data_IF_160695001215
#
_entry.id   IF_160695001215
#
_cell.length_a   1.000
_cell.length_b   1.000
_cell.length_c   1.000
_cell.angle_alpha   90.00
_cell.angle_beta   90.00
_cell.angle_gamma   90.00
#
_symmetry.space_group_name_H-M   'P 1'
#
loop_
_entity.id
_entity.type
_entity.pdbx_description
1 polymer ?
#
# COMPACT_ATOMS: atom_id res chain seq x y z
N UNK A 1 -45.78 15.75 5.19
CA UNK A 1 -45.36 15.98 3.60
C UNK A 1 -44.34 15.71 3.85
N UNK A 2 -43.55 14.74 3.34
CA UNK A 2 -42.74 14.35 3.53
C UNK A 2 -42.06 14.59 2.25
N UNK A 3 -40.58 14.73 1.71
CA UNK A 3 -39.85 14.76 0.74
C UNK A 3 -39.45 14.24 -0.33
N UNK A 4 -40.69 14.24 -1.53
CA UNK A 4 -39.98 13.34 -2.67
C UNK A 4 -38.84 13.48 -3.10
N UNK A 5 -38.08 14.44 -2.88
CA UNK A 5 -36.98 14.78 -3.86
C UNK A 5 -35.29 14.68 -3.80
N UNK A 6 -35.47 13.18 -2.77
CA UNK A 6 -33.84 12.77 -2.99
C UNK A 6 -33.85 11.72 -3.45
N UNK A 7 -34.89 10.86 -3.97
CA UNK A 7 -34.89 9.51 -4.80
C UNK A 7 -34.74 9.46 -6.21
N UNK A 8 -33.61 10.64 -6.92
CA UNK A 8 -33.39 10.02 -8.20
C UNK A 8 -31.82 10.46 -8.64
N UNK A 9 -30.95 10.64 -7.61
CA UNK A 9 -29.65 10.82 -7.95
C UNK A 9 -28.75 9.51 -8.09
N UNK A 10 -29.22 8.54 -7.57
CA UNK A 10 -28.38 7.10 -7.31
C UNK A 10 -28.75 6.51 -8.41
N UNK A 11 -29.66 6.58 -9.75
CA UNK A 11 -30.05 5.48 -10.23
C UNK A 11 -29.05 5.48 -11.51
N UNK A 12 -28.37 5.90 -11.48
CA UNK A 12 -27.15 6.46 -12.87
C UNK A 12 -25.91 5.56 -12.58
N UNK A 13 -25.27 4.71 -11.75
CA UNK A 13 -24.50 4.57 -11.32
C UNK A 13 -24.14 2.57 -11.43
N UNK A 14 -25.55 2.03 -11.95
CA UNK A 14 -25.27 1.08 -12.41
C UNK A 14 -25.86 0.56 -14.22
N UNK A 15 -26.00 2.03 -14.38
CA UNK A 15 -26.43 1.66 -15.52
C UNK A 15 -25.30 2.07 -16.85
N UNK A 16 -23.71 2.40 -16.33
CA UNK A 16 -22.44 2.70 -16.83
C UNK A 16 -21.68 1.60 -17.04
N UNK A 17 -21.71 0.56 -16.70
CA UNK A 17 -21.13 -0.66 -17.30
C UNK A 17 -21.54 -0.98 -18.88
N UNK A 18 -22.25 -0.30 -19.50
CA UNK A 18 -23.10 -0.38 -20.90
C UNK A 18 -22.05 0.74 -21.44
N UNK A 19 -21.32 0.78 -21.82
CA UNK A 19 -20.44 1.65 -23.20
C UNK A 19 -20.18 3.02 -23.25
N UNK A 20 -19.35 3.27 -22.76
CA UNK A 20 -18.22 4.53 -22.89
C UNK A 20 -17.13 4.41 -23.48
N UNK A 21 -16.99 4.27 -24.73
CA UNK A 21 -16.23 4.82 -25.45
C UNK A 21 -16.29 6.52 -25.40
N UNK A 22 -15.65 6.83 -24.37
CA UNK A 22 -14.77 8.31 -24.36
C UNK A 22 -13.53 7.96 -24.49
N UNK A 23 -13.04 9.24 -25.07
CA UNK A 23 -11.39 9.18 -25.39
C UNK A 23 -10.32 9.04 -24.06
N UNK A 24 -9.38 8.17 -24.16
CA UNK A 24 -8.54 8.43 -23.14
C UNK A 24 -8.04 10.39 -22.84
N UNK A 25 -9.16 10.55 -21.86
CA UNK A 25 -7.94 11.88 -21.20
C UNK A 25 -6.63 11.17 -20.12
N UNK A 26 -5.44 11.36 -20.59
CA UNK A 26 -4.24 10.67 -19.97
C UNK A 26 -4.28 11.12 -18.79
N UNK A 27 -4.94 10.92 -17.87
CA UNK A 27 -4.89 10.62 -16.37
C UNK A 27 -4.31 9.27 -15.39
N UNK A 28 -3.34 9.07 -15.56
CA UNK A 28 -2.81 7.54 -15.30
C UNK A 28 -3.47 7.88 -13.36
N UNK A 29 -4.19 6.84 -13.67
CA UNK A 29 -5.25 6.90 -12.00
C UNK A 29 -4.15 6.25 -11.03
N UNK A 30 -3.55 6.88 -10.13
CA UNK A 30 -2.17 6.86 -9.59
C UNK A 30 -2.88 6.72 -8.48
N UNK A 31 -2.44 7.57 -7.67
CA UNK A 31 -2.96 8.02 -6.66
C UNK A 31 -3.92 9.20 -6.47
N UNK A 32 -5.23 9.08 -6.19
CA UNK A 32 -6.66 10.11 -6.09
C UNK A 32 -7.02 10.42 -4.93
N UNK A 33 -6.84 11.86 -4.51
CA UNK A 33 -7.18 12.42 -3.44
C UNK A 33 -8.64 13.02 -3.29
N UNK A 34 -9.72 12.68 -2.77
CA UNK A 34 -11.11 13.54 -2.52
C UNK A 34 -10.84 14.61 -1.35
N UNK A 35 -10.61 15.78 -1.64
CA UNK A 35 -10.50 16.65 -0.94
C UNK A 35 -11.96 17.22 0.01
N UNK A 36 -13.26 16.88 -1.21
CA UNK A 36 -14.27 17.20 -0.49
C UNK A 36 -15.11 15.99 0.32
N UNK A 37 -14.73 14.90 0.49
CA UNK A 37 -14.69 13.73 1.66
C UNK A 37 -13.74 12.87 2.25
N UNK A 38 -12.76 13.96 2.05
CA UNK A 38 -11.03 13.30 3.26
C UNK A 38 -10.98 12.09 3.04
N UNK A 39 -10.67 11.44 1.42
CA UNK A 39 -10.33 10.13 1.38
C UNK A 39 -9.18 10.20 0.44
N UNK A 40 -8.40 9.28 0.32
CA UNK A 40 -7.17 8.85 -0.47
C UNK A 40 -7.04 7.41 -0.75
N UNK A 41 -6.85 7.08 -1.96
CA UNK A 41 -6.56 5.88 -2.82
C UNK A 41 -5.70 5.77 -3.63
N UNK A 42 -4.81 4.84 -3.52
CA UNK A 42 -3.77 4.12 -4.63
C UNK A 42 -4.23 2.96 -5.57
N UNK A 43 -4.90 3.39 -7.01
CA UNK A 43 -5.33 2.63 -7.53
C UNK A 43 -4.73 1.49 -8.51
N UNK A 44 -5.14 0.36 -8.44
CA UNK A 44 -3.96 -0.29 -9.35
C UNK A 44 -3.28 0.15 -10.83
N UNK A 45 -2.28 -0.09 -11.69
CA UNK A 45 -1.82 0.62 -12.59
C UNK A 45 -2.72 0.03 -13.80
N UNK A 46 -3.06 0.98 -14.91
CA UNK A 46 -4.03 0.51 -15.98
C UNK A 46 -5.48 0.62 -15.37
N UNK A 47 -5.73 0.94 -14.70
CA UNK A 47 -7.25 0.78 -14.33
C UNK A 47 -8.01 2.80 -14.41
N UNK A 48 -8.92 2.87 -14.98
CA UNK A 48 -9.36 4.37 -15.70
C UNK A 48 -10.28 5.20 -14.86
N UNK A 49 -10.58 6.09 -14.63
CA UNK A 49 -11.40 6.92 -13.95
C UNK A 49 -12.68 6.82 -14.70
N UNK A 50 -13.97 6.48 -14.49
CA UNK A 50 -14.82 5.91 -15.23
C UNK A 50 -15.80 7.69 -15.55
N UNK A 51 -15.81 7.95 -13.72
CA UNK A 51 -16.68 9.33 -13.52
C UNK A 51 -15.99 9.89 -12.57
N UNK A 52 -16.00 11.34 -12.15
CA UNK A 52 -15.33 12.37 -11.29
C UNK A 52 -16.27 13.39 -11.30
N UNK A 53 -17.78 13.30 -11.86
CA UNK A 53 -18.34 14.37 -12.33
C UNK A 53 -19.00 15.09 -10.56
N UNK A 54 -19.10 13.90 -9.92
CA UNK A 54 -19.61 14.19 -8.58
C UNK A 54 -19.13 13.24 -7.26
N UNK A 55 -18.21 14.66 -6.45
CA UNK A 55 -17.14 14.03 -5.53
C UNK A 55 -17.74 13.03 -4.34
N UNK A 56 -18.99 12.81 -4.22
CA UNK A 56 -19.83 11.83 -3.79
C UNK A 56 -19.51 10.38 -4.40
N UNK A 57 -19.38 9.96 -4.99
CA UNK A 57 -19.27 9.08 -6.12
C UNK A 57 -18.15 9.23 -7.31
N UNK A 58 -16.99 8.48 -6.79
CA UNK A 58 -16.08 8.22 -7.63
C UNK A 58 -15.66 6.53 -7.77
N UNK A 59 -15.80 6.05 -9.38
CA UNK A 59 -15.11 5.12 -9.65
C UNK A 59 -14.08 4.43 -10.92
N UNK A 60 -13.31 4.05 -10.40
CA UNK A 60 -12.32 3.24 -11.72
C UNK A 60 -12.84 2.15 -12.24
N UNK A 61 -12.19 1.76 -13.06
CA UNK A 61 -12.50 0.48 -13.87
C UNK A 61 -11.04 -0.49 -14.21
N UNK A 62 -11.15 -1.24 -14.46
CA UNK A 62 -9.89 -2.64 -15.27
C UNK A 62 -9.95 -2.13 -16.59
N UNK A 63 -8.98 -2.40 -17.21
CA UNK A 63 -9.15 -2.80 -18.77
C UNK A 63 -9.62 -3.46 -19.39
N UNK A 64 -10.67 -2.73 -20.16
CA UNK A 64 -11.51 -4.06 -20.57
C UNK A 64 -13.00 -3.93 -19.92
N UNK A 65 -13.20 -3.01 -18.41
CA UNK A 65 -14.72 -2.99 -18.22
C UNK A 65 -15.15 -3.91 -17.27
N UNK A 66 -14.26 -5.41 -17.15
CA UNK A 66 -14.67 -6.20 -15.97
C UNK A 66 -15.25 -6.53 -14.86
N UNK A 67 -13.51 -5.19 -14.06
CA UNK A 67 -13.94 -5.25 -12.62
C UNK A 67 -13.96 -3.58 -12.35
N UNK A 68 -13.93 -3.02 -11.42
CA UNK A 68 -14.59 -1.78 -10.82
C UNK A 68 -14.16 -1.52 -9.09
N UNK A 69 -13.45 -0.61 -9.02
CA UNK A 69 -13.54 -0.05 -7.64
C UNK A 69 -14.55 1.39 -7.91
N UNK A 70 -14.94 1.38 -6.28
CA UNK A 70 -16.00 2.76 -6.51
C UNK A 70 -15.51 2.98 -4.78
N UNK A 71 -16.07 3.82 -4.78
CA UNK A 71 -16.23 4.82 -3.10
C UNK A 71 -17.61 5.62 -3.59
N UNK A 72 -18.73 5.75 -2.69
CA UNK A 72 -19.81 6.04 -2.66
C UNK A 72 -19.38 6.90 -1.17
N UNK A 73 -19.75 8.14 -1.00
CA UNK A 73 -19.30 8.95 0.34
C UNK A 73 -20.83 9.98 0.37
N UNK A 74 -21.22 10.07 1.99
CA UNK A 74 -22.32 10.23 2.70
C UNK A 74 -21.89 11.00 3.34
N UNK A 75 -22.60 12.19 3.60
CA UNK A 75 -22.73 13.25 5.05
C UNK A 75 -22.18 12.18 6.09
N UNK A 76 -21.86 12.95 7.10
CA UNK A 76 -21.91 12.29 8.20
C UNK A 76 -23.10 12.25 9.22
N UNK A 77 -23.48 10.91 9.61
CA UNK A 77 -24.51 10.91 10.33
C UNK A 77 -25.99 10.50 9.24
N UNK A 78 -25.46 10.21 8.21
CA UNK A 78 -26.65 9.78 6.98
C UNK A 78 -26.91 8.25 7.68
N UNK A 79 -26.48 7.66 8.43
CA UNK A 79 -26.53 5.96 8.99
C UNK A 79 -25.72 5.97 10.66
N UNK A 80 -26.91 5.56 10.97
CA UNK A 80 -26.44 5.48 12.89
C UNK A 80 -25.38 4.77 13.11
N UNK A 81 -25.45 3.28 12.00
CA UNK A 81 -23.93 2.32 12.27
C UNK A 81 -23.45 1.84 11.12
N UNK A 82 -22.53 1.22 10.98
CA UNK A 82 -21.64 0.52 9.56
C UNK A 82 -22.88 -0.68 9.32
N UNK A 83 -23.65 -1.43 10.17
CA UNK A 83 -24.71 -1.87 10.13
C UNK A 83 -26.08 -1.39 9.48
N UNK A 84 -26.25 -0.59 9.63
CA UNK A 84 -27.27 0.20 8.48
C UNK A 84 -27.04 0.40 7.18
N UNK A 85 -25.69 0.44 7.13
CA UNK A 85 -25.22 0.85 6.00
C UNK A 85 -24.67 -0.55 5.70
N UNK A 86 -24.56 -1.69 5.75
CA UNK A 86 -24.70 -2.77 5.13
C UNK A 86 -26.43 -3.59 4.84
N UNK A 87 -27.47 -3.16 5.98
CA UNK A 87 -28.57 -3.25 5.36
C UNK A 87 -28.88 -2.48 4.26
N UNK A 88 -28.97 -0.98 4.00
CA UNK A 88 -29.51 -0.10 2.97
C UNK A 88 -27.91 -0.62 1.60
N UNK A 89 -27.14 -1.66 1.85
CA UNK A 89 -26.62 -1.80 0.58
C UNK A 89 -27.14 -3.32 -0.26
N UNK A 90 -27.69 -4.32 1.02
CA UNK A 90 -28.51 -5.11 1.00
C UNK A 90 -30.00 -5.05 0.07
N UNK A 91 -30.36 -4.02 0.79
CA UNK A 91 -31.63 -3.54 0.23
C UNK A 91 -31.87 -2.71 -1.32
N UNK A 92 -30.53 -2.15 -1.65
CA UNK A 92 -30.29 -1.38 -2.53
C UNK A 92 -30.23 -2.22 -3.57
N UNK A 93 -29.18 -3.21 -4.00
CA UNK A 93 -28.61 -3.67 -4.99
C UNK A 93 -29.18 -5.24 -4.58
N UNK A 94 -29.63 -5.62 -3.78
CA UNK A 94 -30.18 -7.64 -3.36
C UNK A 94 -28.98 -8.14 -3.20
N UNK A 95 -27.93 -7.78 -2.68
CA UNK A 95 -27.17 -8.37 -2.42
C UNK A 95 -26.94 -9.74 -1.90
N UNK A 96 -26.02 -10.86 -1.94
CA UNK A 96 -26.24 -11.91 -1.12
C UNK A 96 -25.34 -12.35 -0.56
N UNK A 97 -24.64 -12.69 0.84
CA UNK A 97 -23.52 -13.10 1.43
C UNK A 97 -23.54 -12.30 2.52
N UNK A 98 -22.59 -12.59 3.79
CA UNK A 98 -22.65 -11.71 5.33
C UNK A 98 -21.39 -10.51 5.09
N UNK A 99 -21.79 -9.99 6.13
CA UNK A 99 -20.63 -9.18 6.47
C UNK A 99 -20.20 -9.42 8.08
N UNK A 100 -19.11 -8.91 8.04
CA UNK A 100 -18.63 -8.74 9.35
C UNK A 100 -17.76 -7.78 10.29
N UNK A 101 -18.14 -7.40 11.13
CA UNK A 101 -17.43 -5.88 11.97
C UNK A 101 -16.49 -6.58 12.30
N UNK A 102 -15.64 -5.23 11.95
CA UNK A 102 -14.52 -4.94 12.76
C UNK A 102 -14.24 -3.43 12.77
N UNK A 103 -12.81 -2.73 12.99
CA UNK A 103 -12.33 -1.60 13.26
C UNK A 103 -11.38 -1.01 12.00
N UNK A 104 -11.81 0.15 11.64
CA UNK A 104 -10.91 0.49 10.70
C UNK A 104 -10.84 1.82 10.48
N UNK A 105 -9.05 2.09 11.45
CA UNK A 105 -8.92 3.13 11.54
C UNK A 105 -9.61 3.88 12.81
N UNK A 106 -10.19 3.55 13.85
CA UNK A 106 -11.05 3.49 14.72
C UNK A 106 -12.19 4.08 14.54
N UNK A 107 -12.92 3.67 13.42
CA UNK A 107 -14.01 4.08 12.95
C UNK A 107 -15.03 2.25 12.57
N UNK A 108 -16.38 2.19 13.14
CA UNK A 108 -17.05 1.02 13.30
C UNK A 108 -17.03 0.44 11.57
N UNK A 109 -16.62 -0.59 10.89
CA UNK A 109 -17.00 -0.92 9.81
C UNK A 109 -17.53 -2.46 9.59
N UNK A 110 -17.56 -2.70 8.75
CA UNK A 110 -18.39 -3.79 8.05
C UNK A 110 -17.37 -4.57 6.64
N UNK A 111 -16.85 -5.90 6.89
CA UNK A 111 -16.45 -6.28 5.81
C UNK A 111 -17.28 -7.30 5.31
N UNK A 112 -17.23 -7.23 3.93
CA UNK A 112 -18.40 -8.29 2.90
C UNK A 112 -17.90 -8.55 2.00
N UNK A 113 -17.84 -9.87 1.68
CA UNK A 113 -17.85 -10.64 0.20
C UNK A 113 -18.86 -10.86 -0.03
N UNK A 114 -19.96 -10.03 -1.64
CA UNK A 114 -21.12 -10.02 -1.87
C UNK A 114 -21.18 -10.10 -3.68
N UNK A 115 -22.31 -10.85 -3.27
CA UNK A 115 -22.97 -10.95 -4.78
C UNK A 115 -24.26 -10.26 -5.16
N UNK A 116 -24.46 -10.20 -6.34
CA UNK A 116 -25.82 -9.41 -6.68
C UNK A 116 -25.62 -9.21 -8.25
N UNK A 117 -27.13 -9.76 -8.56
CA UNK A 117 -27.38 -9.66 -9.83
C UNK A 117 -27.77 -8.08 -10.96
N UNK A 118 -26.80 -8.04 -12.04
CA UNK A 118 -27.51 -6.68 -12.48
C UNK A 118 -28.12 -7.56 -13.76
N UNK A 119 -28.85 -6.51 -15.21
CA UNK A 119 -29.19 -6.62 -15.80
C UNK A 119 -29.18 -7.71 -16.91
N UNK A 120 -27.93 -8.02 -16.89
CA UNK A 120 -26.80 -8.87 -17.82
C UNK A 120 -25.87 -9.77 -17.69
N UNK A 121 -25.51 -9.90 -16.39
CA UNK A 121 -24.64 -10.83 -15.61
C UNK A 121 -24.48 -10.37 -13.93
N UNK A 122 -23.88 -11.75 -13.53
CA UNK A 122 -24.14 -11.39 -11.94
C UNK A 122 -22.91 -10.76 -11.20
N UNK A 123 -22.27 -9.92 -10.61
CA UNK A 123 -21.32 -9.46 -9.95
C UNK A 123 -20.59 -10.26 -8.80
N UNK A 124 -19.81 -10.14 -8.48
CA UNK A 124 -19.09 -10.82 -7.53
C UNK A 124 -18.19 -9.59 -6.84
N UNK A 125 -17.71 -9.64 -5.61
CA UNK A 125 -16.79 -8.41 -4.77
C UNK A 125 -16.04 -8.00 -3.02
N UNK A 126 -16.02 -7.18 -3.14
CA UNK A 126 -15.51 -7.34 -1.50
C UNK A 126 -16.27 -5.64 -1.91
N UNK A 127 -16.48 -5.34 0.11
CA UNK A 127 -17.47 -4.12 -0.29
C UNK A 127 -16.94 -4.17 1.50
N UNK A 128 -16.71 -2.77 1.56
CA UNK A 128 -16.07 -2.09 2.91
C UNK A 128 -16.94 -0.84 3.11
N UNK A 129 -17.93 -0.91 4.71
CA UNK A 129 -18.98 -0.12 4.71
C UNK A 129 -18.50 0.58 6.28
N UNK A 130 -17.93 1.91 6.12
CA UNK A 130 -17.90 2.46 7.39
C UNK A 130 -18.49 3.67 7.79
N UNK A 131 -18.66 4.07 9.08
CA UNK A 131 -19.65 4.27 9.87
C UNK A 131 -18.28 5.53 10.34
N UNK A 132 -18.28 6.57 10.17
CA UNK A 132 -17.56 8.07 10.84
C UNK A 132 -18.04 9.08 11.14
N UNK A 133 -16.90 9.44 11.85
CA UNK A 133 -16.90 11.17 11.81
C UNK A 133 -17.33 12.29 11.09
N UNK A 134 -16.31 11.82 9.82
CA UNK A 134 -15.91 12.19 8.83
C UNK A 134 -17.35 12.41 7.55
N UNK A 135 -17.40 11.52 7.61
CA UNK A 135 -18.34 10.79 6.45
C UNK A 135 -18.92 9.43 6.43
N UNK A 136 -19.53 8.68 6.29
CA UNK A 136 -20.21 7.24 6.02
C UNK A 136 -19.80 6.89 4.66
N UNK A 137 -19.06 5.84 4.37
CA UNK A 137 -18.68 5.70 3.16
C UNK A 137 -19.27 3.94 2.75
N UNK A 138 -19.27 3.77 1.05
CA UNK A 138 -19.40 2.54 0.83
C UNK A 138 -18.20 2.04 0.08
N UNK A 139 -17.55 1.75 -0.13
CA UNK A 139 -16.12 1.32 -1.22
C UNK A 139 -16.45 -0.25 -1.44
N UNK A 140 -16.46 -0.20 -2.71
CA UNK A 140 -16.87 -1.26 -3.19
C UNK A 140 -15.47 -1.85 -4.20
N UNK A 141 -15.57 -3.36 -4.45
CA UNK A 141 -14.60 -3.48 -4.94
C UNK A 141 -15.22 -4.80 -5.75
N UNK A 142 -15.34 -4.87 -7.31
CA UNK A 142 -15.98 -5.98 -8.01
C UNK A 142 -16.09 -6.13 -8.77
N UNK A 143 -15.78 -7.70 -9.76
CA UNK A 143 -15.74 -8.05 -10.73
C UNK A 143 -17.06 -9.10 -11.83
N UNK A 144 -17.36 -9.35 -12.83
CA UNK A 144 -18.50 -9.98 -13.48
C UNK A 144 -17.60 -11.36 -12.64
N UNK A 145 -18.45 -12.23 -12.33
CA UNK A 145 -18.40 -13.39 -11.63
C UNK A 145 -17.84 -14.67 -12.82
N UNK A 146 -17.80 -14.70 -13.77
CA UNK A 146 -17.03 -15.32 -14.80
C UNK A 146 -15.18 -14.77 -14.77
N UNK A 147 -14.96 -13.91 -14.32
CA UNK A 147 -13.76 -13.65 -14.41
C UNK A 147 -13.16 -13.33 -13.21
N UNK A 148 -14.32 -13.51 -11.77
CA UNK A 148 -14.00 -12.30 -10.79
C UNK A 148 -12.51 -12.99 -10.23
N UNK A 149 -12.00 -14.29 -10.08
CA UNK A 149 -10.76 -15.16 -9.65
C UNK A 149 -9.48 -14.40 -10.23
N UNK A 150 -9.60 -13.72 -11.34
CA UNK A 150 -8.48 -13.46 -12.37
C UNK A 150 -8.41 -12.17 -11.71
N UNK A 151 -9.36 -11.61 -11.15
CA UNK A 151 -9.12 -10.27 -10.71
C UNK A 151 -9.64 -9.84 -8.58
N UNK A 152 -9.13 -11.31 -8.37
CA UNK A 152 -9.14 -10.83 -6.68
C UNK A 152 -8.26 -10.33 -6.13
N UNK A 153 -6.97 -10.82 -6.27
CA UNK A 153 -6.13 -9.71 -5.55
C UNK A 153 -5.62 -8.55 -5.92
N UNK A 154 -6.33 -8.09 -7.42
CA UNK A 154 -6.60 -6.39 -8.24
C UNK A 154 -7.38 -5.71 -7.20
N UNK A 155 -8.74 -6.68 -6.57
CA UNK A 155 -10.15 -6.22 -6.02
C UNK A 155 -9.67 -5.71 -4.58
N UNK A 156 -9.02 -6.74 -4.54
CA UNK A 156 -8.53 -6.43 -2.50
C UNK A 156 -7.60 -5.60 -1.97
N UNK A 157 -6.50 -5.68 -3.57
CA UNK A 157 -5.30 -4.26 -3.03
C UNK A 157 -6.08 -2.83 -3.69
N UNK A 158 -6.92 -2.93 -4.80
CA UNK A 158 -7.74 -1.84 -4.54
C UNK A 158 -8.23 -1.11 -2.92
N UNK A 159 -9.25 -2.44 -2.64
CA UNK A 159 -9.66 -1.64 -1.05
C UNK A 159 -8.73 -1.13 -0.45
N UNK A 160 -7.80 -2.08 -0.23
CA UNK A 160 -6.82 -1.75 0.92
C UNK A 160 -5.85 -0.72 0.53
N UNK A 161 -6.01 0.40 -0.64
CA UNK A 161 -5.06 0.96 -0.77
C UNK A 161 -5.59 2.37 -0.23
N UNK A 162 -7.24 2.67 0.08
CA UNK A 162 -8.11 3.30 0.75
C UNK A 162 -7.85 4.34 2.36
N UNK A 163 -7.53 5.36 2.25
CA UNK A 163 -7.16 6.10 3.21
C UNK A 163 -8.21 7.01 3.84
N UNK A 164 -8.93 7.08 5.13
CA UNK A 164 -10.02 8.17 5.05
C UNK A 164 -9.60 9.20 5.98
N UNK A 165 -8.15 9.46 6.45
CA UNK A 165 -7.88 10.79 7.04
C UNK A 165 -6.28 10.51 6.45
N UNK A 166 -5.93 12.25 6.54
CA UNK A 166 -4.71 13.04 5.85
C UNK A 166 -3.26 12.16 6.49
N UNK A 167 -3.56 12.00 7.92
CA UNK A 167 -2.51 11.18 8.70
C UNK A 167 -2.33 9.42 8.22
N UNK A 168 -3.56 9.15 7.63
CA UNK A 168 -3.81 7.99 7.61
C UNK A 168 -3.47 6.67 6.76
N UNK A 169 -2.95 7.96 5.32
CA UNK A 169 -2.74 7.24 4.41
C UNK A 169 -1.58 5.77 4.47
N UNK A 170 -0.60 6.04 6.06
CA UNK A 170 0.57 5.85 6.13
C UNK A 170 0.03 4.27 7.23
N UNK A 171 -1.37 4.21 7.42
CA UNK A 171 -1.88 3.09 8.12
C UNK A 171 -2.46 2.09 6.82
N UNK A 172 -2.22 0.82 7.76
CA UNK A 172 -2.90 -0.34 6.94
C UNK A 172 -4.12 0.03 6.37
N UNK A 173 -4.46 -0.65 5.53
CA UNK A 173 -5.42 -0.48 4.88
C UNK A 173 -7.07 -1.06 5.32
N UNK A 174 -7.96 -0.81 4.99
CA UNK A 174 -8.95 -1.66 5.67
C UNK A 174 -8.99 -3.22 5.44
N UNK A 175 -8.75 -3.47 4.23
CA UNK A 175 -8.33 -5.43 4.04
C UNK A 175 -7.33 -5.97 5.10
N UNK A 176 -6.42 -5.21 4.79
CA UNK A 176 -5.27 -5.43 6.29
C UNK A 176 -5.88 -5.64 7.95
N UNK A 177 -6.15 -4.20 8.04
CA UNK A 177 -6.87 -4.30 9.43
C UNK A 177 -8.44 -4.86 9.64
N UNK A 178 -9.16 -5.51 8.84
CA UNK A 178 -9.82 -7.28 8.81
C UNK A 178 -9.42 -7.93 9.15
N UNK A 179 -7.89 -8.17 8.28
CA UNK A 179 -7.55 -9.64 8.40
C UNK A 179 -6.72 -9.78 9.86
N UNK A 180 -6.18 -7.99 10.46
CA UNK A 180 -5.34 -7.92 12.01
C UNK A 180 -5.59 -6.79 11.84
N UNK A 181 -6.02 -6.74 13.00
CA UNK A 181 -6.70 -5.36 13.68
C UNK A 181 -5.17 -4.19 13.86
N UNK A 182 -5.49 -3.00 13.41
CA UNK A 182 -4.11 -1.88 13.94
C UNK A 182 -4.61 -0.81 14.46
N UNK A 183 -4.24 -0.42 15.86
CA UNK A 183 -3.15 -1.29 16.94
C UNK A 183 -3.24 -2.38 16.83
N UNK A 184 -1.92 -3.24 17.16
CA UNK A 184 -2.20 -4.66 17.17
C UNK A 184 -2.61 -4.79 18.62
N UNK A 185 -3.05 -5.61 18.60
CA UNK A 185 -4.28 -6.00 20.01
C UNK A 185 -4.12 -6.27 21.38
N UNK A 186 -2.44 -7.07 20.83
CA UNK A 186 -0.93 -7.93 21.58
C UNK A 186 -0.36 -7.24 21.50
N UNK A 187 0.71 -6.47 21.62
CA UNK A 187 1.38 -6.03 21.28
C UNK A 187 2.51 -6.72 22.52
N UNK A 188 3.41 -6.95 22.27
CA UNK A 188 4.64 -7.75 23.69
C UNK A 188 6.28 -7.10 23.29
N UNK A 189 7.02 -7.05 24.36
CA UNK A 189 8.12 -6.82 24.75
C UNK A 189 8.88 -7.40 23.49
N UNK A 190 10.02 -7.38 22.56
CA UNK A 190 10.88 -7.70 21.90
C UNK A 190 11.99 -7.12 22.06
N UNK A 191 12.84 -7.93 21.59
CA UNK A 191 14.55 -7.39 22.15
C UNK A 191 15.23 -7.56 21.27
N UNK A 192 16.39 -6.54 20.59
CA UNK A 192 17.32 -6.94 19.61
C UNK A 192 18.35 -6.28 20.22
N UNK A 193 19.98 -5.81 19.31
CA UNK A 193 21.03 -5.65 20.10
C UNK A 193 21.82 -4.75 18.70
N UNK A 194 22.07 -3.62 19.66
CA UNK A 194 22.93 -2.64 18.44
C UNK A 194 23.67 -2.32 19.18
N UNK A 195 25.09 -2.29 18.63
CA UNK A 195 26.63 -1.95 19.00
C UNK A 195 26.53 -2.40 20.25
N UNK A 196 26.20 -3.47 20.82
CA UNK A 196 26.32 -4.35 21.66
C UNK A 196 25.77 -4.45 23.05
N UNK A 197 24.88 -3.08 22.72
CA UNK A 197 23.27 -3.31 23.64
C UNK A 197 22.19 -3.87 23.41
N UNK A 198 21.57 -4.29 24.13
CA UNK A 198 20.34 -4.87 24.35
C UNK A 198 19.32 -3.47 24.05
N UNK A 199 18.37 -2.91 23.32
CA UNK A 199 17.11 -2.34 22.98
C UNK A 199 16.33 -3.24 23.29
N UNK A 200 14.89 -2.22 23.55
CA UNK A 200 13.47 -3.16 24.02
C UNK A 200 12.58 -2.42 22.99
N UNK A 201 11.50 -3.33 21.97
CA UNK A 201 11.06 -2.49 21.65
C UNK A 201 9.15 -3.36 21.78
N UNK A 202 8.00 -2.69 21.08
CA UNK A 202 7.38 -3.81 21.22
C UNK A 202 6.78 -3.69 19.46
N UNK A 203 6.19 -5.10 19.52
CA UNK A 203 5.91 -5.41 18.40
C UNK A 203 4.33 -6.78 18.66
N UNK A 204 3.48 -7.25 17.93
CA UNK A 204 2.81 -8.42 18.02
C UNK A 204 3.25 -9.29 16.96
N UNK A 205 4.11 -10.21 17.30
CA UNK A 205 4.43 -11.49 16.62
C UNK A 205 3.81 -12.02 15.23
N UNK A 206 2.57 -11.50 15.69
CA UNK A 206 1.07 -12.35 14.67
C UNK A 206 1.11 -11.19 13.51
N UNK A 207 1.40 -10.31 13.41
CA UNK A 207 1.50 -9.48 12.73
C UNK A 207 2.59 -9.80 11.26
N UNK A 208 2.97 -10.51 11.48
CA UNK A 208 4.19 -11.33 10.68
C UNK A 208 3.32 -11.72 9.34
N UNK A 209 2.33 -12.64 9.45
CA UNK A 209 1.57 -13.06 8.58
C UNK A 209 0.85 -12.33 8.25
N UNK A 210 -0.15 -11.35 8.82
CA UNK A 210 -1.04 -10.12 7.99
C UNK A 210 -0.15 -9.66 7.08
N UNK A 211 1.31 -9.30 7.62
CA UNK A 211 2.03 -8.28 6.92
C UNK A 211 2.82 -9.17 5.25
N UNK A 212 3.07 -10.15 6.02
CA UNK A 212 3.63 -11.10 4.49
C UNK A 212 2.60 -11.74 3.57
N UNK A 213 1.51 -11.75 4.36
CA UNK A 213 0.00 -11.81 3.10
C UNK A 213 0.16 -10.37 2.15
N UNK A 214 0.15 -9.31 2.38
CA UNK A 214 0.33 -7.86 2.04
C UNK A 214 1.07 -8.68 0.96
N UNK A 215 2.54 -8.82 1.17
CA UNK A 215 3.44 -9.08 0.25
C UNK A 215 3.48 -9.81 -0.82
N UNK A 216 3.09 -11.27 -0.33
CA UNK A 216 2.56 -11.69 -1.58
C UNK A 216 1.42 -11.58 -2.86
N UNK A 217 0.59 -11.40 -1.63
CA UNK A 217 -0.51 -10.26 -2.90
C UNK A 217 -0.66 -9.56 -4.00
N UNK A 218 0.88 -8.40 -3.27
CA UNK A 218 1.22 -7.56 -4.68
C UNK A 218 2.47 -7.67 -5.47
N UNK A 219 3.07 -9.27 -5.00
CA UNK A 219 3.92 -9.55 -5.77
C UNK A 219 2.88 -10.83 -6.70
N UNK A 220 1.72 -11.44 -6.18
CA UNK A 220 0.99 -11.89 -7.58
C UNK A 220 0.82 -10.91 -8.24
N UNK A 221 -0.02 -9.70 -8.12
CA UNK A 221 -0.22 -8.63 -9.06
C UNK A 221 0.70 -8.05 -9.79
N UNK A 222 2.25 -7.77 -8.98
CA UNK A 222 3.48 -7.14 -10.21
C UNK A 222 3.48 -8.42 -11.19
N UNK A 223 3.44 -10.12 -11.04
CA UNK A 223 3.56 -10.94 -11.91
C UNK A 223 2.60 -11.13 -12.66
N UNK A 224 1.41 -10.56 -12.68
CA UNK A 224 0.48 -10.47 -13.75
C UNK A 224 0.20 -9.49 -14.62
N UNK A 225 0.65 -8.41 -14.36
CA UNK A 225 1.49 -7.27 -15.20
C UNK A 225 2.72 -7.78 -15.87
N UNK A 226 3.09 -8.44 -15.54
CA UNK A 226 4.49 -9.00 -16.05
C UNK A 226 3.91 -9.94 -16.99
N UNK A 227 3.11 -11.07 -17.01
CA UNK A 227 2.38 -11.57 -17.53
C UNK A 227 1.76 -11.27 -18.90
N UNK A 228 1.27 -9.83 -18.83
CA UNK A 228 0.61 -9.10 -20.14
C UNK A 228 1.80 -8.11 -20.70
N UNK A 229 2.72 -7.83 -20.14
CA UNK A 229 3.99 -7.08 -20.64
C UNK A 229 4.27 -8.15 -21.87
N UNK A 230 4.70 -9.05 -20.84
CA UNK A 230 5.34 -10.60 -21.94
C UNK A 230 4.59 -11.11 -22.95
N UNK A 231 3.13 -10.95 -22.81
CA UNK A 231 2.14 -11.51 -23.90
C UNK A 231 1.76 -9.99 -25.05
N UNK A 232 2.21 -8.93 -24.68
CA UNK A 232 2.30 -7.78 -25.60
C UNK A 232 3.42 -7.70 -26.31
N UNK A 233 4.27 -8.56 -26.60
CA UNK A 233 5.95 -8.47 -26.86
C UNK A 233 7.02 -8.11 -26.33
N UNK A 234 6.24 -7.31 -25.23
CA UNK A 234 7.55 -6.28 -24.56
C UNK A 234 8.44 -7.11 -24.15
N UNK A 235 9.55 -6.38 -24.24
CA UNK A 235 10.51 -7.10 -23.65
C UNK A 235 11.06 -6.17 -22.04
N UNK A 236 10.99 -6.68 -20.72
CA UNK A 236 11.37 -6.33 -19.74
C UNK A 236 12.27 -5.04 -20.00
N UNK A 237 12.96 -4.77 -20.75
CA UNK A 237 14.36 -4.11 -20.68
C UNK A 237 13.87 -2.29 -20.26
N UNK A 238 14.01 -1.52 -19.53
CA UNK A 238 13.29 -0.78 -19.08
C UNK A 238 11.98 -0.17 -19.44
N UNK A 239 11.19 -0.64 -19.21
CA UNK A 239 9.67 -1.39 -18.86
C UNK A 239 8.98 0.58 -19.48
N UNK A 240 7.85 -0.21 -19.83
CA UNK A 240 6.48 1.31 -20.00
C UNK A 240 6.73 1.75 -18.70
N UNK A 241 6.16 3.11 -18.72
CA UNK A 241 5.75 3.99 -17.39
C UNK A 241 5.06 3.10 -16.55
N UNK A 242 3.82 2.00 -17.18
CA UNK A 242 2.75 1.65 -16.17
C UNK A 242 3.70 0.33 -15.41
N UNK A 243 5.04 0.01 -15.88
CA UNK A 243 5.53 -0.95 -14.82
C UNK A 243 6.18 -0.64 -14.52
N UNK A 244 6.68 0.44 -14.35
CA UNK A 244 7.74 1.46 -12.88
C UNK A 244 6.95 2.08 -12.26
N UNK A 245 5.71 2.43 -12.77
CA UNK A 245 4.63 2.54 -11.91
C UNK A 245 3.81 1.27 -10.83
N UNK A 246 3.56 -0.01 -11.38
CA UNK A 246 3.35 -1.02 -10.83
C UNK A 246 4.14 -1.51 -9.88
N UNK A 247 5.72 -1.30 -9.88
CA UNK A 247 6.59 -1.55 -8.99
C UNK A 247 6.84 -0.37 -7.71
N UNK A 248 6.53 1.28 -8.27
CA UNK A 248 6.28 1.92 -7.25
C UNK A 248 5.08 1.77 -6.43
N UNK A 249 4.38 1.14 -6.86
CA UNK A 249 2.84 0.75 -6.10
C UNK A 249 3.27 -0.25 -5.31
N UNK A 250 3.94 -1.23 -5.69
CA UNK A 250 4.15 -2.46 -4.36
C UNK A 250 4.58 -2.24 -3.65
N UNK A 251 5.84 -1.32 -3.61
CA UNK A 251 6.28 -0.85 -2.52
C UNK A 251 5.74 0.31 -1.90
N UNK A 252 5.04 1.17 -2.34
CA UNK A 252 4.25 2.16 -1.47
C UNK A 252 3.18 1.27 -0.54
N UNK A 253 2.30 0.15 -1.50
CA UNK A 253 1.56 -1.07 -0.19
C UNK A 253 2.12 -1.36 1.00
N UNK A 254 3.60 -1.89 1.08
CA UNK A 254 4.03 -2.39 2.11
C UNK A 254 4.63 -1.58 2.41
N UNK A 255 5.20 -0.19 2.05
CA UNK A 255 5.64 0.40 2.75
C UNK A 255 4.78 1.23 4.00
N UNK A 256 3.60 1.36 3.20
CA UNK A 256 1.93 1.77 4.68
C UNK A 256 1.51 0.70 5.68
N UNK A 257 2.06 -0.46 4.81
CA UNK A 257 1.36 -1.72 6.08
C UNK A 257 2.19 -1.66 7.06
N UNK A 258 3.43 -1.44 6.76
CA UNK A 258 4.67 -1.38 7.88
C UNK A 258 4.39 -0.40 8.70
N UNK A 259 4.47 1.11 8.02
CA UNK A 259 5.11 2.29 8.77
C UNK A 259 4.93 1.99 9.97
N UNK A 260 3.79 2.49 10.68
CA UNK A 260 3.21 2.58 12.28
C UNK A 260 3.65 1.36 12.56
N UNK A 261 3.85 0.21 12.07
CA UNK A 261 4.31 -1.31 12.77
C UNK A 261 5.12 -0.87 13.19
N UNK A 262 6.45 -0.21 12.48
CA UNK A 262 7.80 0.17 13.09
C UNK A 262 7.79 0.92 14.09
N UNK A 263 7.28 1.91 14.54
CA UNK A 263 7.14 3.03 14.92
C UNK A 263 8.05 2.95 16.38
N UNK A 264 7.61 1.50 17.43
CA UNK A 264 8.15 0.99 18.62
C UNK A 264 9.67 0.95 18.47
N UNK A 265 9.88 0.42 17.40
CA UNK A 265 11.61 -0.15 16.90
C UNK A 265 12.22 1.23 16.74
N UNK A 266 11.52 2.09 15.65
CA UNK A 266 12.14 3.16 15.41
C UNK A 266 12.77 3.91 16.33
N UNK A 267 11.36 4.25 17.42
CA UNK A 267 12.00 5.52 18.81
C UNK A 267 13.02 4.59 19.25
N UNK A 268 12.52 3.54 19.77
CA UNK A 268 13.65 2.80 20.68
C UNK A 268 15.14 2.95 20.05
N UNK A 269 15.38 2.56 18.57
CA UNK A 269 16.80 2.56 17.92
C UNK A 269 17.12 4.30 18.38
N UNK A 270 16.34 5.22 17.59
CA UNK A 270 16.66 6.56 17.91
C UNK A 270 17.05 7.10 19.38
N UNK A 271 16.18 6.81 20.72
CA UNK A 271 16.87 6.52 22.05
C UNK A 271 17.87 6.31 21.89
N UNK A 272 18.63 4.95 22.11
CA UNK A 272 19.30 3.82 21.99
C UNK A 272 20.85 4.91 20.94
N UNK A 273 20.94 5.61 20.21
CA UNK A 273 21.49 6.44 19.42
C UNK A 273 22.06 7.71 19.99
N UNK A 274 20.53 8.48 20.55
CA UNK A 274 20.65 9.92 21.83
C UNK A 274 21.35 9.60 22.58
N UNK A 275 21.61 8.22 23.09
CA UNK A 275 21.77 8.17 24.41
C UNK A 275 23.59 8.14 24.58
N UNK A 276 23.83 6.94 23.09
CA UNK A 276 25.34 7.02 22.72
C UNK A 276 25.69 8.26 22.30
N UNK A 277 25.27 8.95 22.05
CA UNK A 277 26.02 10.85 21.79
C UNK A 277 26.36 10.52 20.04
N UNK A 278 25.51 9.44 19.59
CA UNK A 278 25.49 9.33 17.85
C UNK A 278 25.54 11.11 17.61
N UNK A 279 25.61 11.62 17.01
CA UNK A 279 24.99 13.00 16.13
C UNK A 279 24.43 12.72 14.90
N UNK A 280 23.52 13.65 14.80
CA UNK A 280 22.01 13.26 13.62
C UNK A 280 22.53 12.93 11.92
N UNK A 281 23.73 13.63 11.84
CA UNK A 281 24.37 13.32 10.47
C UNK A 281 25.09 11.99 10.08
N UNK A 282 25.54 11.04 11.29
CA UNK A 282 26.04 9.94 11.47
C UNK A 282 24.70 8.93 11.74
N UNK A 283 23.52 9.21 12.14
CA UNK A 283 22.48 8.38 12.88
C UNK A 283 22.13 7.12 11.12
N UNK A 284 22.30 8.09 9.32
CA UNK A 284 21.73 7.35 8.71
C UNK A 284 23.27 5.87 8.69
N UNK A 285 24.57 6.28 8.73
CA UNK A 285 25.19 5.19 8.62
C UNK A 285 25.17 4.23 9.69
N UNK A 286 25.00 4.63 10.91
CA UNK A 286 25.17 3.63 12.28
C UNK A 286 23.97 2.29 11.81
N UNK A 287 22.69 3.29 11.57
CA UNK A 287 21.79 2.80 11.56
C UNK A 287 21.91 1.56 9.82
N UNK A 288 22.57 1.59 9.20
CA UNK A 288 23.03 0.60 7.84
C UNK A 288 23.93 0.30 7.98
N UNK A 289 25.20 0.02 9.56
CA UNK A 289 25.91 -0.73 9.53
C UNK A 289 25.28 -2.15 10.73
N UNK A 290 24.16 -1.51 11.18
CA UNK A 290 23.01 -2.31 12.59
C UNK A 290 22.40 -3.08 11.35
N UNK A 291 22.05 -2.94 10.19
CA UNK A 291 21.13 -3.52 9.43
C UNK A 291 21.97 -4.63 8.23
N UNK A 292 23.28 -4.14 7.81
CA UNK A 292 24.03 -5.23 6.93
C UNK A 292 24.73 -6.21 8.55
N UNK A 293 24.36 -6.04 9.51
CA UNK A 293 24.62 -6.79 10.76
C UNK A 293 23.78 -8.02 10.50
N UNK A 294 22.59 -7.61 9.72
CA UNK A 294 21.30 -9.08 9.65
C UNK A 294 21.62 -10.06 9.04
N UNK A 295 21.46 -11.19 9.22
CA UNK A 295 21.31 -12.44 8.57
C UNK A 295 20.76 -12.04 7.21
N UNK A 296 21.46 -12.67 5.81
CA UNK A 296 20.77 -12.80 4.45
C UNK A 296 20.01 -13.51 4.43
N UNK A 297 18.66 -13.31 4.30
CA UNK A 297 17.58 -14.24 3.68
C UNK A 297 16.91 -13.69 2.67
N UNK A 298 16.34 -14.99 2.17
CA UNK A 298 14.89 -14.70 0.66
C UNK A 298 13.93 -15.72 1.13
N UNK A 299 12.39 -15.26 1.55
CA UNK A 299 11.70 -15.80 1.59
C UNK A 299 11.43 -17.13 0.74
N UNK A 300 12.31 -17.48 -0.46
CA UNK A 300 12.08 -18.68 -1.55
C UNK A 300 10.41 -18.16 -1.83
N UNK A 301 9.17 -17.57 -1.73
CA UNK A 301 8.15 -17.50 -1.95
C UNK A 301 8.13 -16.39 -3.58
N UNK A 302 6.99 -16.23 -4.13
CA UNK A 302 6.80 -15.40 -5.04
C UNK A 302 7.23 -13.74 -5.19
N UNK A 303 7.39 -13.07 -3.66
CA UNK A 303 7.70 -12.04 -3.36
C UNK A 303 9.49 -12.26 -3.37
N UNK A 304 10.22 -13.04 -2.50
CA UNK A 304 11.23 -13.28 -2.06
C UNK A 304 11.85 -11.97 -1.42
N UNK A 305 10.34 -12.03 -0.91
CA UNK A 305 10.90 -10.49 0.13
C UNK A 305 10.02 -10.87 2.16
N UNK A 306 11.13 -10.74 2.77
CA UNK A 306 10.62 -10.55 3.96
C UNK A 306 9.95 -9.27 4.59
N UNK A 307 8.92 -9.31 4.84
CA UNK A 307 8.34 -7.77 5.74
C UNK A 307 9.19 -7.27 6.78
N UNK A 308 9.19 -5.75 6.70
CA UNK A 308 9.88 -5.11 7.49
C UNK A 308 9.80 -5.19 8.85
N UNK A 309 8.12 -5.54 9.21
CA UNK A 309 8.62 -6.44 10.72
C UNK A 309 9.31 -7.50 10.66
N UNK A 310 9.06 -8.55 10.01
CA UNK A 310 9.85 -9.69 10.58
C UNK A 310 11.27 -9.44 10.22
N UNK A 311 11.86 -8.49 9.15
CA UNK A 311 13.04 -8.38 9.42
C UNK A 311 13.61 -8.19 10.92
N UNK A 312 13.13 -7.42 11.76
CA UNK A 312 13.30 -6.91 12.90
C UNK A 312 13.40 -8.29 14.22
N UNK A 313 11.52 -8.86 13.87
CA UNK A 313 11.70 -10.22 14.46
C UNK A 313 12.88 -11.35 14.51
N UNK A 314 13.56 -11.49 13.07
CA UNK A 314 14.32 -12.29 12.78
C UNK A 314 15.38 -12.23 12.73
N UNK A 315 15.80 -10.46 12.76
CA UNK A 315 17.15 -10.04 12.56
C UNK A 315 17.90 -10.45 10.65
N UNK A 316 17.31 -10.67 9.77
CA UNK A 316 17.22 -11.66 8.49
C UNK A 316 15.98 -10.37 7.77
N UNK A 317 17.16 -10.47 6.49
CA UNK A 317 16.11 -9.62 5.20
C UNK A 317 17.58 -10.03 4.09
N UNK A 318 16.76 -9.54 3.27
CA UNK A 318 17.22 -9.11 1.70
C UNK A 318 17.47 -7.69 1.10
N UNK A 319 17.81 -7.58 -0.10
CA UNK A 319 18.11 -6.28 -0.24
C UNK A 319 16.80 -4.90 0.17
N UNK A 320 15.78 -5.31 -0.67
CA UNK A 320 14.83 -4.91 -0.66
C UNK A 320 13.80 -4.33 0.76
N UNK A 321 14.08 -6.20 1.53
CA UNK A 321 13.91 -6.29 2.97
C UNK A 321 14.05 -5.17 4.14
N UNK A 322 15.68 -4.82 3.68
CA UNK A 322 16.31 -4.02 4.50
C UNK A 322 16.54 -2.98 4.36
N UNK A 323 16.22 -2.90 2.31
CA UNK A 323 16.37 -0.99 2.35
C UNK A 323 14.91 -0.36 2.70
N UNK A 324 13.93 -0.97 2.93
CA UNK A 324 12.65 -1.05 2.79
C UNK A 324 12.45 -0.43 4.92
N UNK A 325 13.52 -1.53 5.34
CA UNK A 325 13.25 -1.23 6.89
C UNK A 325 14.06 -0.42 7.37
N UNK A 326 15.37 0.45 6.31
CA UNK A 326 15.94 1.37 6.74
C UNK A 326 15.29 2.55 6.52
N UNK A 327 14.37 2.59 5.39
CA UNK A 327 13.76 3.66 5.01
C UNK A 327 12.73 4.43 5.98
N UNK A 328 11.62 3.05 6.14
CA UNK A 328 10.69 3.25 7.21
C UNK A 328 11.39 4.33 8.60
N UNK A 329 12.39 3.54 9.04
CA UNK A 329 13.50 4.29 10.50
C UNK A 329 13.55 5.34 9.94
N UNK A 330 14.25 5.86 9.10
CA UNK A 330 15.00 7.13 9.00
C UNK A 330 13.57 8.11 8.77
N UNK A 331 12.70 7.30 8.23
CA UNK A 331 11.70 8.38 7.73
C UNK A 331 10.79 8.66 8.98
N UNK A 332 10.91 7.93 9.64
CA UNK A 332 10.41 7.97 11.59
C UNK A 332 11.33 8.89 12.65
N UNK A 333 12.36 9.00 11.94
CA UNK A 333 13.75 10.06 12.36
C UNK A 333 13.54 11.35 12.09
N UNK A 334 12.74 11.50 10.90
CA UNK A 334 12.59 13.14 10.30
C UNK A 334 13.67 13.03 8.63
N UNK A 335 14.22 11.63 8.53
CA UNK A 335 15.38 11.90 7.16
C UNK A 335 14.02 11.57 5.47
N UNK A 336 14.84 12.23 5.40
CA UNK A 336 14.25 12.28 3.59
C UNK A 336 14.87 10.84 3.08
N UNK A 337 14.18 10.13 2.87
CA UNK A 337 14.74 8.68 1.89
C UNK A 337 14.06 8.15 1.29
N UNK A 338 14.65 7.49 0.31
CA UNK A 338 13.78 7.06 -0.72
C UNK A 338 14.57 5.44 -0.86
N UNK A 339 13.29 4.32 -1.37
CA UNK A 339 13.98 3.15 -1.79
C UNK A 339 14.33 3.38 -3.61
N UNK A 340 15.44 2.43 -3.69
CA UNK A 340 15.29 2.64 -4.98
C UNK A 340 15.90 0.89 -6.01
N UNK A 341 15.34 0.80 -6.84
CA UNK A 341 14.89 -1.34 -6.97
C UNK A 341 15.44 -1.08 -8.66
N UNK A 342 15.90 -2.18 -9.00
CA UNK A 342 16.55 -2.22 -10.08
C UNK A 342 16.06 -3.62 -10.89
N UNK A 343 15.17 -4.26 -11.25
CA UNK A 343 14.55 -5.22 -12.34
C UNK A 343 16.30 -6.02 -13.09
N UNK A 344 17.15 -5.05 -13.68
CA UNK A 344 18.45 -5.30 -14.44
C UNK A 344 19.70 -5.89 -13.61
N UNK A 345 19.33 -5.66 -12.73
CA UNK A 345 20.47 -6.09 -11.75
C UNK A 345 20.17 -6.78 -10.56
N UNK A 346 18.98 -7.14 -10.39
CA UNK A 346 17.86 -7.67 -9.54
C UNK A 346 18.21 -7.31 -8.30
N UNK A 347 18.30 -5.96 -8.10
CA UNK A 347 18.90 -5.34 -6.77
C UNK A 347 18.06 -4.33 -5.87
N UNK A 348 17.90 -4.01 -4.82
CA UNK A 348 17.45 -2.76 -4.45
C UNK A 348 18.72 -2.08 -3.53
N UNK A 349 18.85 -0.52 -3.58
CA UNK A 349 19.87 0.06 -2.80
C UNK A 349 18.50 1.25 -1.76
N UNK A 350 19.28 1.67 -1.12
CA UNK A 350 17.84 3.05 -0.20
C UNK A 350 19.17 4.23 -0.86
N UNK A 351 18.76 5.45 -0.42
CA UNK A 351 19.24 6.48 -0.48
C UNK A 351 18.24 7.98 0.56
N UNK A 352 19.47 8.65 1.11
CA UNK A 352 19.28 9.45 1.94
C UNK A 352 19.75 10.74 1.30
N UNK A 353 18.18 11.98 2.16
CA UNK A 353 19.22 13.32 1.68
C UNK A 353 20.16 14.12 2.99
N UNK A 354 21.08 13.55 3.08
CA UNK A 354 21.96 13.96 4.29
C UNK A 354 23.80 14.88 3.27
N UNK A 355 24.88 15.33 4.00
CA UNK A 355 25.87 15.75 3.54
C UNK A 355 27.18 13.99 3.41
N UNK A 356 27.64 14.47 2.95
CA UNK A 356 28.49 13.04 2.93
C UNK A 356 29.27 13.07 1.27
N UNK A 357 30.66 12.18 1.51
CA UNK A 357 30.99 11.86 0.37
C UNK A 357 30.58 10.38 0.44
N UNK A 358 30.26 10.26 -1.64
CA UNK A 358 30.09 8.86 -2.29
C UNK A 358 29.56 9.01 -2.88
N UNK A 359 28.52 7.80 -3.99
CA UNK A 359 27.94 7.60 -4.74
C UNK A 359 26.67 8.66 -4.73
N UNK A 360 25.73 8.86 -5.37
CA UNK A 360 24.50 9.62 -5.22
C UNK A 360 23.56 9.72 -6.76
N UNK A 361 22.25 9.60 -5.88
CA UNK A 361 21.15 9.44 -6.67
C UNK A 361 20.54 11.07 -6.95
N UNK A 362 20.33 11.31 -7.83
CA UNK A 362 19.12 12.71 -8.57
C UNK A 362 17.75 12.02 -8.07
N UNK A 363 17.16 12.72 -7.63
CA UNK A 363 15.71 12.50 -7.58
C UNK A 363 14.72 13.81 -7.04
N UNK A 364 13.98 14.04 -8.09
CA UNK A 364 12.92 15.24 -7.74
C UNK A 364 13.77 16.35 -7.49
N UNK A 365 14.60 16.56 -7.97
CA UNK A 365 15.71 17.91 -7.37
C UNK A 365 16.76 17.60 -6.01
N UNK A 366 16.38 16.22 -5.63
CA UNK A 366 17.41 16.23 -4.30
C UNK A 366 18.29 15.26 -4.43
N UNK A 367 19.45 15.08 -3.82
CA UNK A 367 21.10 14.09 -3.99
C UNK A 367 20.93 13.59 -2.96
N UNK A 368 20.44 12.27 -3.21
CA UNK A 368 20.85 11.16 -1.96
C UNK A 368 21.79 10.54 -1.94
N UNK A 369 22.54 10.39 -0.72
CA UNK A 369 23.71 9.66 -0.64
C UNK A 369 23.26 8.21 -0.58
N UNK A 370 23.83 7.09 -1.05
CA UNK A 370 23.09 5.93 -1.57
C UNK A 370 23.62 4.70 -0.35
N UNK A 371 22.79 4.05 0.33
CA UNK A 371 23.02 2.50 1.07
C UNK A 371 22.96 1.40 0.12
N UNK A 372 24.05 0.44 0.86
CA UNK A 372 23.81 -0.69 0.17
C UNK A 372 23.89 -2.00 1.70
N UNK A 373 22.90 -2.70 1.11
CA UNK A 373 22.41 -3.49 2.87
C UNK A 373 23.17 -5.26 2.22
N UNK A 374 23.87 -5.48 1.09
CA UNK A 374 24.36 -7.24 0.91
C UNK A 374 25.80 -7.25 1.70
N UNK A 375 26.39 -6.20 1.48
CA UNK A 375 27.50 -6.42 2.25
C UNK A 375 28.28 -4.99 2.97
N UNK A 376 28.98 -5.37 3.84
CA UNK A 376 29.29 -4.51 4.67
C UNK A 376 30.49 -3.50 4.43
N UNK A 377 29.41 -2.11 4.13
CA UNK A 377 30.25 -1.12 3.35
C UNK A 377 29.71 0.65 4.02
N UNK A 378 30.63 1.23 3.72
CA UNK A 378 29.76 2.40 4.27
C UNK A 378 28.88 3.26 3.78
N UNK A 379 28.43 4.14 4.11
CA UNK A 379 27.11 5.02 3.64
C UNK A 379 27.87 5.85 2.53
N UNK A 380 27.29 5.55 0.67
CA UNK A 380 27.73 6.29 -0.15
C UNK A 380 28.93 5.22 -0.87
N UNK A 381 29.24 4.07 -0.71
CA UNK A 381 29.60 2.95 -1.66
C UNK A 381 28.80 1.70 -1.87
N UNK A 382 28.79 1.79 -3.15
CA UNK A 382 27.98 0.89 -3.96
C UNK A 382 29.24 -0.12 -4.76
N UNK A 383 28.23 -1.09 -5.87
CA UNK A 383 29.64 -1.57 -6.32
C UNK A 383 29.06 -1.43 -8.04
N UNK A 384 30.16 -0.86 -8.25
CA UNK A 384 30.72 0.04 -9.54
C UNK A 384 29.86 -0.63 -11.13
N UNK A 385 29.77 -1.55 -11.22
CA UNK A 385 28.67 -2.19 -11.92
C UNK A 385 27.49 -1.73 -11.63
N UNK A 386 26.72 -1.37 -10.42
CA UNK A 386 25.53 -0.89 -10.41
C UNK A 386 25.58 0.78 -9.97
N UNK A 387 26.48 1.35 -10.83
CA UNK A 387 26.31 3.05 -10.98
C UNK A 387 25.77 3.50 -11.92
N UNK A 388 25.12 2.93 -13.08
CA UNK A 388 24.15 3.71 -13.87
C UNK A 388 22.96 3.44 -13.44
N UNK A 389 22.50 5.22 -13.12
CA UNK A 389 21.59 5.79 -12.56
C UNK A 389 19.88 5.38 -13.56
N UNK A 390 20.34 4.90 -14.96
CA UNK A 390 19.10 4.32 -15.88
C UNK A 390 18.58 3.44 -15.52
N UNK A 391 19.44 2.40 -15.18
CA UNK A 391 19.01 1.42 -14.16
C UNK A 391 18.02 1.22 -13.25
N UNK A 392 17.77 2.03 -12.48
CA UNK A 392 17.48 2.19 -10.93
C UNK A 392 15.92 3.00 -11.23
N UNK A 393 15.10 2.41 -10.57
CA UNK A 393 13.35 3.01 -10.18
C UNK A 393 13.86 3.47 -8.71
N UNK A 394 13.71 4.90 -8.48
CA UNK A 394 13.36 5.41 -7.74
C UNK A 394 12.24 5.35 -7.11
N UNK A 395 11.84 4.86 -5.89
CA UNK A 395 10.24 4.81 -4.97
C UNK A 395 10.35 5.42 -4.34
N UNK A 396 9.80 7.18 -4.08
CA UNK A 396 8.81 7.88 -2.88
C UNK A 396 8.20 7.06 -2.14
N UNK A 397 8.40 7.06 -0.71
CA UNK A 397 7.62 6.33 0.16
C UNK A 397 6.81 7.22 1.08
#
# INVERSE_FOLDING_TARGET
>A
MTNATTRNATLMALTALALALAAPTELSARQFVNDDFGYYVDIPEGWEMMDASDMSHIAFSAPGGQAVFQVMSYAADQFDTAGDIADFVEERFGTRGEGTAFQFSGRNAVFAELSFDTQNFTVHGYHVMVNGRGGDYIMQAFAVEDVFSEYQDLLLSALDSVSLDDEGYLHPGPVSQYQYPFPAPQPRPERTEIGGETITYTSDPNEREATQSLIEREARILSQYAGQAAAAGGRWSGGTEAWVEAWRRFYRMIYRDNFFRLSSIARSVKQHFDAAGVGEDEIPAELLSWLQGFDYTRTGSLSDLLSPVTCFLERAGDCDSLGLAWVILLQHMGYDAILMVSSEYGHALAGVDVAGEGARFEFEGTQYLLAEFTEEVDLGLIPRNMADPSKWIPVRL
#
